data_IF_064938353589
#
_entry.id   IF_064938353589
#
_cell.length_a   1.000
_cell.length_b   1.000
_cell.length_c   1.000
_cell.angle_alpha   90.00
_cell.angle_beta   90.00
_cell.angle_gamma   90.00
#
_symmetry.space_group_name_H-M   'P 1'
#
loop_
_entity.id
_entity.type
_entity.pdbx_description
1 polymer ?
#
# COMPACT_ATOMS: atom_id res chain seq x y z
N UNK A 1 -0.32 3.59 4.09
CA UNK A 1 -0.30 3.72 5.60
C UNK A 1 0.65 2.21 5.45
N UNK A 2 0.81 2.16 6.72
CA UNK A 2 1.11 1.05 7.81
C UNK A 2 0.45 0.15 7.71
N UNK A 3 0.70 -1.43 7.30
CA UNK A 3 -0.35 -2.51 7.52
C UNK A 3 -1.05 -3.09 8.56
N UNK A 4 -0.47 -2.44 9.99
CA UNK A 4 -0.62 -2.40 11.32
C UNK A 4 -1.72 -0.95 11.36
N UNK A 5 -2.14 -0.18 10.60
CA UNK A 5 -3.00 0.88 11.52
C UNK A 5 -4.39 0.68 11.23
N UNK A 6 -4.93 1.04 12.69
CA UNK A 6 -6.40 0.57 12.55
C UNK A 6 -7.00 2.05 12.19
N UNK A 7 -8.65 1.88 12.09
CA UNK A 7 -9.78 2.45 11.31
C UNK A 7 -9.13 3.97 11.39
N UNK A 8 -8.86 4.62 12.73
CA UNK A 8 -8.73 5.94 13.56
C UNK A 8 -7.33 6.32 12.82
N UNK A 9 -6.57 5.73 12.82
CA UNK A 9 -5.34 6.05 12.34
C UNK A 9 -5.34 6.10 10.77
N UNK A 10 -5.96 5.72 9.85
CA UNK A 10 -6.88 5.49 8.54
C UNK A 10 -7.06 6.67 8.65
N UNK A 11 -8.22 7.00 9.45
CA UNK A 11 -9.20 8.05 9.04
C UNK A 11 -8.76 9.53 9.43
N UNK A 12 -7.30 9.48 10.32
CA UNK A 12 -6.57 10.64 10.13
C UNK A 12 -5.53 10.74 9.30
N UNK A 13 -4.89 10.04 9.24
CA UNK A 13 -4.08 9.83 7.66
C UNK A 13 -4.91 10.56 6.34
N UNK A 14 -6.87 9.91 6.14
CA UNK A 14 -6.94 10.88 4.94
C UNK A 14 -7.31 11.98 4.99
N UNK A 15 -7.75 12.44 6.70
CA UNK A 15 -7.86 13.72 6.94
C UNK A 15 -7.00 14.46 6.75
N UNK A 16 -5.91 14.11 7.26
CA UNK A 16 -4.91 14.94 6.58
C UNK A 16 -4.38 15.10 5.16
N UNK A 17 -4.59 14.06 4.04
CA UNK A 17 -4.56 14.83 2.73
C UNK A 17 -5.31 15.51 2.38
N UNK A 18 -6.65 15.79 3.18
CA UNK A 18 -7.69 16.48 2.83
C UNK A 18 -7.34 18.07 2.99
N UNK A 19 -6.70 18.22 4.51
CA UNK A 19 -6.65 19.49 4.59
C UNK A 19 -5.32 20.02 3.64
N UNK A 20 -4.42 19.11 3.53
CA UNK A 20 -3.31 19.42 2.57
C UNK A 20 -4.12 19.84 1.14
N UNK A 21 -5.49 19.91 0.80
CA UNK A 21 -5.91 19.98 -0.87
C UNK A 21 -6.00 18.97 -1.42
N UNK A 22 -5.47 17.54 -1.04
CA UNK A 22 -5.28 16.39 -1.87
C UNK A 22 -6.55 15.64 -2.17
N UNK A 23 -6.98 15.28 -3.22
CA UNK A 23 -8.27 14.10 -2.97
C UNK A 23 -7.80 12.77 -3.08
N UNK A 24 -8.00 12.40 -1.83
CA UNK A 24 -7.50 11.32 -1.17
C UNK A 24 -8.45 9.47 -2.24
N UNK A 25 -8.58 9.55 -2.85
CA UNK A 25 -8.92 8.21 -4.04
C UNK A 25 -9.46 6.98 -2.74
N UNK A 26 -7.81 6.62 -2.10
CA UNK A 26 -8.05 5.57 -1.52
C UNK A 26 -6.35 5.41 -0.65
N UNK A 27 -6.97 4.74 0.87
CA UNK A 27 -5.47 4.59 1.35
C UNK A 27 -5.22 3.13 1.71
N UNK A 28 -4.25 2.69 1.08
CA UNK A 28 -3.58 1.08 1.18
C UNK A 28 -2.43 0.96 1.89
N UNK A 29 -2.27 -0.36 1.90
CA UNK A 29 -1.31 -0.72 2.84
C UNK A 29 0.28 -0.65 1.93
N UNK A 30 0.68 -0.26 2.71
CA UNK A 30 2.35 0.04 2.13
C UNK A 30 3.02 -1.94 1.49
N UNK A 31 2.95 -2.44 2.47
CA UNK A 31 3.01 -3.94 1.43
C UNK A 31 2.79 -4.37 0.52
N UNK A 32 1.23 -3.91 0.90
CA UNK A 32 0.43 -4.14 -0.84
C UNK A 32 1.03 -3.42 -2.00
N UNK A 33 0.99 -2.02 -1.77
CA UNK A 33 1.93 -0.83 -2.84
C UNK A 33 2.73 -1.41 -3.45
N UNK A 34 4.05 -2.25 -2.26
CA UNK A 34 5.10 -2.64 -2.64
C UNK A 34 4.88 -3.64 -3.41
N UNK A 35 3.74 -4.60 -2.95
CA UNK A 35 3.58 -5.82 -4.33
C UNK A 35 3.24 -5.74 -5.03
N UNK A 36 2.23 -4.96 -5.66
CA UNK A 36 1.43 -4.19 -6.65
C UNK A 36 2.72 -3.48 -7.42
N UNK A 37 3.90 -2.63 -6.82
CA UNK A 37 4.61 -2.45 -8.13
C UNK A 37 5.75 -3.40 -8.04
N UNK A 38 6.01 -4.56 -7.62
CA UNK A 38 6.79 -5.36 -7.78
C UNK A 38 6.32 -6.10 -9.01
N UNK A 39 5.26 -6.43 -9.28
CA UNK A 39 3.90 -7.32 -10.16
C UNK A 39 3.69 -6.21 -11.64
N UNK A 40 3.95 -4.87 -11.34
CA UNK A 40 3.10 -4.59 -12.29
C UNK A 40 3.98 -4.39 -13.69
N UNK A 41 5.82 -5.07 -13.58
CA UNK A 41 6.33 -5.14 -14.72
C UNK A 41 6.90 -6.64 -14.43
N UNK A 42 6.66 -7.43 -14.24
CA UNK A 42 6.45 -8.91 -14.69
C UNK A 42 5.52 -9.59 -15.61
N UNK A 43 6.36 -10.24 -16.61
CA UNK A 43 5.43 -10.84 -17.61
C UNK A 43 4.15 -11.71 -16.88
N UNK A 44 3.13 -11.97 -17.38
CA UNK A 44 2.12 -12.44 -16.57
C UNK A 44 2.38 -14.24 -16.84
N UNK A 45 3.27 -14.96 -16.11
CA UNK A 45 3.01 -16.30 -16.25
C UNK A 45 2.19 -16.55 -15.25
N UNK A 46 0.87 -16.89 -15.41
CA UNK A 46 -0.73 -16.76 -15.21
C UNK A 46 -0.74 -18.10 -14.65
N UNK A 47 0.12 -19.26 -14.22
CA UNK A 47 -0.31 -20.51 -13.58
C UNK A 47 0.75 -20.33 -12.57
N UNK A 48 1.70 -19.36 -12.06
CA UNK A 48 2.66 -19.94 -10.85
C UNK A 48 2.17 -18.61 -9.46
N UNK A 49 1.46 -19.34 -8.65
CA UNK A 49 0.71 -17.94 -7.60
C UNK A 49 2.40 -18.35 -6.91
N UNK A 50 2.97 -17.25 -6.71
CA UNK A 50 4.40 -17.31 -6.12
C UNK A 50 3.90 -16.32 -4.86
N UNK A 51 4.81 -17.06 -3.75
CA UNK A 51 4.69 -16.27 -2.61
C UNK A 51 6.24 -15.21 -1.96
N UNK A 52 5.62 -13.70 -1.87
CA UNK A 52 6.53 -13.26 -2.02
C UNK A 52 6.54 -12.40 -0.31
N UNK A 53 7.91 -12.36 0.14
CA UNK A 53 8.03 -11.75 1.41
C UNK A 53 8.38 -10.34 1.44
N UNK A 54 7.68 -8.95 1.50
CA UNK A 54 8.06 -7.92 1.61
C UNK A 54 8.74 -7.67 2.79
N UNK A 55 9.59 -7.16 2.55
CA UNK A 55 10.80 -6.73 4.14
C UNK A 55 11.22 -5.31 3.81
N UNK A 56 10.23 -4.30 4.93
CA UNK A 56 10.70 -2.77 4.30
C UNK A 56 11.40 -2.21 5.80
N UNK A 57 12.45 -1.73 5.63
CA UNK A 57 13.53 -1.22 6.55
C UNK A 57 13.21 0.43 6.64
N UNK A 58 12.02 0.52 7.24
CA UNK A 58 11.86 2.18 7.41
C UNK A 58 12.16 2.68 8.71
N UNK A 59 12.19 3.85 9.00
CA UNK A 59 12.37 4.26 10.49
C UNK A 59 11.53 4.49 11.64
#
# INVERSE_FOLDING_TARGET
VPAYFNDSQRQATKDAGVIAGLNVMRIINEPTAAALAYGLNMEPNIDDAKNILIFDLGG
#
